data_IF_476900072757
#
_entry.id   IF_476900072757
#
_cell.length_a   1.000
_cell.length_b   1.000
_cell.length_c   1.000
_cell.angle_alpha   90.00
_cell.angle_beta   90.00
_cell.angle_gamma   90.00
#
_symmetry.space_group_name_H-M   'P 1'
#
loop_
_entity.id
_entity.type
_entity.pdbx_description
1 polymer ?
#
# COMPACT_ATOMS: atom_id res chain seq x y z
N UNK A 1 -3.91 -27.42 -67.43
CA UNK A 1 -2.95 -25.99 -67.01
C UNK A 1 -3.50 -26.34 -65.56
N UNK A 2 -3.22 -26.71 -64.77
CA UNK A 2 -3.01 -26.74 -63.08
C UNK A 2 -3.23 -25.28 -61.95
N UNK A 3 -4.46 -24.88 -61.69
CA UNK A 3 -4.29 -24.10 -60.71
C UNK A 3 -4.26 -24.09 -59.40
N UNK A 4 -3.73 -23.38 -58.58
CA UNK A 4 -3.50 -24.19 -57.02
C UNK A 4 -4.82 -23.60 -55.48
N UNK A 5 -4.72 -24.54 -54.91
CA UNK A 5 -5.48 -24.34 -54.26
C UNK A 5 -4.68 -23.43 -52.65
N UNK A 6 -5.06 -22.18 -51.98
CA UNK A 6 -3.89 -21.55 -51.69
C UNK A 6 -4.33 -22.01 -49.91
N UNK A 7 -2.56 -22.49 -49.47
CA UNK A 7 -2.66 -23.11 -48.07
C UNK A 7 -2.54 -21.98 -47.53
N UNK A 8 -4.04 -21.90 -46.70
CA UNK A 8 -3.80 -20.86 -44.84
C UNK A 8 -2.92 -21.84 -44.26
N UNK A 9 -2.10 -20.62 -44.27
CA UNK A 9 -0.80 -20.89 -42.90
C UNK A 9 -1.61 -20.32 -41.03
N UNK A 10 -2.17 -21.64 -40.45
CA UNK A 10 -2.63 -21.36 -39.67
C UNK A 10 -0.82 -20.61 -38.14
N UNK A 11 -1.21 -19.63 -38.21
CA UNK A 11 -0.20 -19.20 -37.12
C UNK A 11 -0.48 -19.56 -35.60
N UNK A 12 0.14 -20.44 -34.88
CA UNK A 12 0.12 -20.89 -33.49
C UNK A 12 -0.28 -19.64 -32.76
N UNK A 13 -1.45 -19.49 -32.25
CA UNK A 13 -1.54 -18.30 -31.04
C UNK A 13 -0.43 -18.63 -29.63
N UNK A 14 0.39 -18.47 -29.54
CA UNK A 14 1.32 -18.47 -28.48
C UNK A 14 0.66 -17.76 -27.40
N UNK A 15 -0.01 -18.32 -26.57
CA UNK A 15 -0.72 -17.85 -25.32
C UNK A 15 0.72 -17.52 -24.05
N UNK A 16 0.76 -15.68 -24.44
CA UNK A 16 1.80 -15.70 -23.91
C UNK A 16 1.04 -15.30 -22.11
N UNK A 17 1.65 -17.19 -21.34
CA UNK A 17 0.95 -17.25 -19.91
C UNK A 17 1.99 -15.91 -19.21
N UNK A 18 1.24 -15.34 -19.04
CA UNK A 18 1.80 -14.27 -17.53
C UNK A 18 2.32 -15.20 -16.56
N UNK A 19 3.37 -15.04 -15.75
CA UNK A 19 3.87 -15.83 -14.68
C UNK A 19 2.69 -15.61 -13.71
N UNK A 20 2.53 -16.55 -13.39
CA UNK A 20 1.43 -16.69 -12.15
C UNK A 20 2.07 -15.77 -11.05
N UNK A 21 1.75 -14.35 -10.64
CA UNK A 21 1.99 -13.21 -9.47
C UNK A 21 2.08 -14.35 -8.39
N UNK A 22 2.52 -15.57 -7.89
CA UNK A 22 2.54 -16.30 -6.57
C UNK A 22 1.90 -15.54 -5.47
N UNK A 23 0.87 -16.18 -5.09
CA UNK A 23 0.29 -15.69 -4.18
C UNK A 23 1.55 -15.52 -2.75
N UNK A 24 1.54 -14.74 -1.79
CA UNK A 24 2.89 -14.66 -1.02
C UNK A 24 2.97 -15.66 -0.17
N UNK A 25 4.15 -16.30 0.01
CA UNK A 25 4.65 -17.73 1.08
C UNK A 25 4.64 -17.27 2.22
N UNK A 26 4.38 -18.05 3.17
CA UNK A 26 5.08 -18.18 4.20
C UNK A 26 6.27 -17.45 4.72
N UNK A 27 7.55 -17.59 3.83
CA UNK A 27 8.36 -16.79 4.47
C UNK A 27 8.58 -15.62 3.47
N UNK A 28 7.71 -15.24 2.52
CA UNK A 28 7.75 -13.59 2.28
C UNK A 28 6.89 -12.96 3.19
N UNK A 29 6.10 -13.45 3.64
CA UNK A 29 5.47 -12.79 4.89
C UNK A 29 6.38 -12.61 6.48
N UNK A 30 7.05 -13.89 6.31
CA UNK A 30 8.30 -13.50 7.53
C UNK A 30 9.29 -12.12 7.62
N UNK A 31 9.27 -12.14 6.41
CA UNK A 31 10.46 -11.20 5.96
C UNK A 31 10.05 -10.07 5.49
N UNK A 32 8.86 -10.15 5.63
CA UNK A 32 7.79 -8.42 4.93
C UNK A 32 7.92 -7.95 6.85
N UNK A 33 7.71 -8.96 8.07
CA UNK A 33 7.18 -8.19 9.24
C UNK A 33 9.01 -8.17 10.14
N UNK A 34 9.78 -8.59 9.53
CA UNK A 34 11.11 -8.58 9.55
C UNK A 34 11.36 -7.18 10.66
N UNK A 35 12.22 -7.07 11.76
CA UNK A 35 12.96 -5.98 12.01
C UNK A 35 13.70 -4.98 11.09
N UNK A 36 14.52 -5.93 10.01
CA UNK A 36 15.27 -5.23 8.93
C UNK A 36 14.42 -5.06 8.05
N UNK A 37 13.36 -4.65 7.72
CA UNK A 37 11.92 -4.34 6.74
C UNK A 37 11.34 -3.82 7.03
N UNK A 38 11.05 -3.25 8.60
CA UNK A 38 10.71 -2.29 9.10
C UNK A 38 11.49 -0.98 9.30
N UNK A 39 13.10 -1.48 9.78
CA UNK A 39 13.49 -0.14 9.73
C UNK A 39 13.88 0.57 8.20
N UNK A 40 14.05 -0.63 7.41
CA UNK A 40 14.02 -0.36 5.90
C UNK A 40 12.86 0.55 4.77
N UNK A 41 11.45 0.34 5.83
CA UNK A 41 10.24 0.43 5.09
C UNK A 41 9.45 1.42 5.88
N UNK A 42 9.54 2.74 5.93
CA UNK A 42 9.56 3.68 7.14
C UNK A 42 7.51 3.90 6.98
N UNK A 43 7.34 3.81 5.83
CA UNK A 43 5.75 3.79 5.37
C UNK A 43 5.41 2.53 6.30
N UNK A 44 6.04 1.68 5.76
CA UNK A 44 5.31 0.43 6.88
C UNK A 44 5.26 0.15 8.05
N UNK A 45 6.49 0.60 8.54
CA UNK A 45 6.88 0.90 10.12
C UNK A 45 5.81 2.09 10.91
N UNK A 46 6.01 2.95 10.61
CA UNK A 46 5.03 4.26 10.98
C UNK A 46 3.36 3.73 10.93
N UNK A 47 3.20 3.25 9.98
CA UNK A 47 1.79 2.46 9.89
C UNK A 47 1.69 1.58 10.68
N UNK A 48 2.34 0.81 10.62
CA UNK A 48 2.19 -0.47 12.15
C UNK A 48 2.40 0.31 13.79
N UNK A 49 3.16 0.98 13.70
CA UNK A 49 2.89 1.87 15.08
C UNK A 49 1.73 2.80 15.22
N UNK A 50 1.09 3.27 13.81
CA UNK A 50 -0.13 4.40 14.29
C UNK A 50 -1.05 2.57 14.34
N UNK A 51 -1.32 1.67 13.74
CA UNK A 51 -2.23 0.43 13.95
C UNK A 51 -2.36 0.42 15.54
N UNK A 52 -1.41 -0.06 15.96
CA UNK A 52 -0.59 -0.90 17.61
C UNK A 52 -1.06 0.53 18.65
N UNK A 53 -0.99 1.82 18.58
CA UNK A 53 -1.37 2.61 19.26
C UNK A 53 -2.70 3.01 18.97
N UNK A 54 -3.81 2.89 17.90
CA UNK A 54 -4.65 3.42 17.89
C UNK A 54 -5.39 1.81 18.57
N UNK A 55 -5.13 0.77 18.29
CA UNK A 55 -5.72 -0.65 19.05
C UNK A 55 -5.58 -0.41 20.57
N UNK A 56 -4.45 0.40 20.77
CA UNK A 56 -4.10 0.73 22.28
C UNK A 56 -4.93 2.12 23.13
N UNK A 57 -5.63 2.40 22.03
CA UNK A 57 -6.52 3.37 22.49
C UNK A 57 -5.88 5.03 22.53
N UNK A 58 -4.60 4.78 22.10
CA UNK A 58 -3.54 6.09 22.17
C UNK A 58 -3.75 6.74 20.53
N UNK A 59 -4.98 7.89 20.38
CA UNK A 59 -5.40 7.73 19.54
C UNK A 59 -4.61 9.14 18.77
N UNK A 60 -4.20 9.83 20.14
CA UNK A 60 -2.96 11.23 19.22
C UNK A 60 -2.16 10.63 19.03
N UNK A 61 -1.51 9.46 19.77
CA UNK A 61 -0.21 9.05 18.79
C UNK A 61 -0.48 8.37 17.39
N UNK A 62 -1.36 7.73 17.23
CA UNK A 62 -1.61 7.19 16.91
C UNK A 62 -1.77 8.36 15.17
N UNK A 63 -2.43 9.35 15.49
CA UNK A 63 -2.14 10.19 14.41
C UNK A 63 -1.19 10.50 13.87
N UNK A 64 -0.09 11.02 14.73
CA UNK A 64 1.59 11.00 14.59
C UNK A 64 1.82 10.17 13.58
N UNK A 65 1.78 8.89 14.41
CA UNK A 65 2.07 7.83 13.41
C UNK A 65 1.81 7.49 12.01
N UNK A 66 0.49 7.78 11.69
CA UNK A 66 -0.02 7.49 10.48
C UNK A 66 0.04 8.76 9.86
N UNK A 67 0.87 10.03 10.15
CA UNK A 67 1.24 11.18 9.75
C UNK A 67 2.88 10.86 8.62
N UNK A 68 3.39 10.16 9.85
CA UNK A 68 4.63 10.28 9.52
C UNK A 68 4.85 8.94 8.47
N UNK A 69 3.97 7.81 8.45
CA UNK A 69 4.18 7.40 7.18
C UNK A 69 3.42 7.31 5.95
N UNK A 70 1.78 8.69 6.60
CA UNK A 70 1.74 9.33 4.84
C UNK A 70 2.85 10.34 4.27
N UNK A 71 3.82 10.46 4.51
CA UNK A 71 4.79 11.13 4.45
C UNK A 71 5.46 10.33 3.21
N UNK A 72 5.53 9.49 3.27
CA UNK A 72 6.00 8.27 2.00
C UNK A 72 4.75 7.55 1.31
N UNK A 73 4.04 8.20 1.14
CA UNK A 73 2.39 7.79 0.38
C UNK A 73 2.37 6.52 0.85
N UNK A 74 2.10 5.91 2.23
CA UNK A 74 0.86 4.93 2.49
C UNK A 74 -0.59 5.37 2.41
N UNK A 75 -1.00 4.75 1.37
CA UNK A 75 -2.65 4.88 1.35
C UNK A 75 -3.28 4.53 2.25
N UNK A 76 -2.84 3.46 2.75
CA UNK A 76 -3.95 3.14 4.49
C UNK A 76 -3.32 3.75 5.63
N UNK A 77 -2.30 4.67 5.72
CA UNK A 77 -2.51 5.48 6.82
C UNK A 77 -3.42 6.78 6.22
N UNK A 78 -3.05 7.23 4.99
CA UNK A 78 -3.85 8.48 4.66
C UNK A 78 -5.58 8.03 4.66
N UNK A 79 -5.58 6.94 4.63
CA UNK A 79 -7.35 6.60 4.92
C UNK A 79 -7.51 6.43 6.34
N UNK A 80 -6.93 5.85 7.19
CA UNK A 80 -6.83 5.70 8.13
C UNK A 80 -6.62 7.41 9.20
N UNK A 81 -6.11 8.15 8.60
CA UNK A 81 -6.13 9.53 9.20
C UNK A 81 -7.63 10.49 8.53
N UNK A 82 -7.89 9.81 7.53
CA UNK A 82 -9.11 10.27 7.20
C UNK A 82 -10.61 9.77 8.15
N UNK A 83 -10.44 8.82 8.50
CA UNK A 83 -11.50 8.28 9.27
C UNK A 83 -11.24 8.87 10.90
N UNK A 84 -9.79 8.87 11.34
CA UNK A 84 -9.97 9.75 12.42
C UNK A 84 -10.03 11.19 12.25
N UNK A 85 -10.09 11.85 11.40
CA UNK A 85 -10.63 13.32 11.28
C UNK A 85 -12.08 13.03 11.06
N UNK A 86 -12.92 12.09 10.44
CA UNK A 86 -14.15 12.10 10.61
C UNK A 86 -14.76 11.96 12.11
N UNK A 87 -13.74 10.92 12.33
CA UNK A 87 -15.04 10.43 13.80
C UNK A 87 -14.15 11.55 15.55
N UNK A 88 -13.65 12.99 15.04
CA UNK A 88 -12.56 13.25 16.12
C UNK A 88 -11.69 12.32 17.06
N UNK A 89 -11.20 11.20 16.46
CA UNK A 89 -10.34 10.35 17.34
C UNK A 89 -8.85 11.13 17.59
N UNK A 90 -8.01 11.20 18.29
CA UNK A 90 -7.42 11.71 18.57
C UNK A 90 -7.16 13.17 18.42
N UNK A 91 -8.26 14.07 18.39
CA UNK A 91 -7.84 15.76 18.03
C UNK A 91 -9.51 15.83 17.44
N UNK A 92 -9.92 16.88 17.31
CA UNK A 92 -11.11 17.22 17.11
C UNK A 92 -12.10 16.75 15.80
N UNK A 93 -12.89 16.88 15.26
CA UNK A 93 -13.30 16.31 14.11
C UNK A 93 -13.55 17.58 13.11
N UNK A 94 -12.83 16.90 11.78
CA UNK A 94 -12.55 18.33 10.72
C UNK A 94 -12.97 17.23 9.61
N UNK A 95 -14.61 17.36 8.85
CA UNK A 95 -14.85 16.39 7.73
C UNK A 95 -13.98 17.21 6.41
N UNK A 96 -14.04 18.08 6.73
CA UNK A 96 -13.09 18.90 5.50
C UNK A 96 -11.79 18.54 5.10
N UNK A 97 -11.30 18.22 6.59
CA UNK A 97 -9.80 17.39 6.56
C UNK A 97 -9.77 16.08 6.51
N UNK A 98 -10.51 15.34 6.69
CA UNK A 98 -10.72 14.26 6.44
C UNK A 98 -11.58 13.44 4.87
N UNK A 99 -11.94 14.35 4.05
CA UNK A 99 -12.21 14.39 3.13
C UNK A 99 -11.05 14.52 1.91
N UNK A 100 -9.96 15.48 2.64
CA UNK A 100 -9.06 15.50 1.57
C UNK A 100 -7.87 14.56 1.65
N UNK A 101 -7.45 13.66 3.22
CA UNK A 101 -6.67 12.50 3.27
C UNK A 101 -7.55 11.45 2.50
N UNK A 102 -8.78 11.18 2.71
CA UNK A 102 -9.45 10.12 1.67
C UNK A 102 -8.75 10.47 0.45
N UNK A 103 -9.40 11.75 -0.04
CA UNK A 103 -9.06 11.82 -1.76
C UNK A 103 -7.24 11.78 -2.10
N UNK A 104 -6.76 12.27 -1.72
CA UNK A 104 -5.19 11.06 -1.21
C UNK A 104 -5.23 10.09 -0.95
N UNK A 105 -5.84 9.06 -0.38
CA UNK A 105 -5.64 7.80 -0.08
C UNK A 105 -6.15 7.11 -1.72
N UNK A 106 -7.19 7.76 -2.41
CA UNK A 106 -7.47 7.57 -3.26
C UNK A 106 -7.40 8.30 -4.86
N UNK A 107 -5.72 8.13 -4.79
CA UNK A 107 -5.34 9.02 -5.84
C UNK A 107 -4.67 7.82 -7.38
N UNK A 108 -4.56 6.61 -6.37
CA UNK A 108 -4.09 5.01 -6.71
C UNK A 108 -5.55 4.72 -7.43
N UNK A 109 -6.69 5.16 -7.51
CA UNK A 109 -7.62 4.32 -7.87
C UNK A 109 -8.45 3.29 -7.53
N UNK A 110 -8.51 3.05 -6.41
CA UNK A 110 -8.71 1.62 -5.25
C UNK A 110 -10.45 2.30 -4.92
N UNK A 111 -11.00 1.53 -5.78
CA UNK A 111 -12.31 1.65 -5.54
C UNK A 111 -13.37 1.22 -4.02
N UNK A 112 -12.44 1.31 -3.18
CA UNK A 112 -12.98 1.49 -1.48
C UNK A 112 -12.41 3.11 -1.15
N UNK A 113 -11.47 2.98 -1.64
CA UNK A 113 -11.52 4.76 -1.42
C UNK A 113 -11.63 5.63 -2.14
N UNK A 114 -11.99 5.29 -3.29
CA UNK A 114 -13.11 6.64 -4.05
C UNK A 114 -14.03 6.43 -3.48
N UNK A 115 -14.96 5.38 -3.62
CA UNK A 115 -16.12 5.01 -2.85
C UNK A 115 -16.25 5.68 -1.45
N UNK A 116 -15.34 5.78 -0.60
CA UNK A 116 -15.61 6.50 0.72
C UNK A 116 -14.97 8.32 0.50
N UNK A 117 -14.28 8.33 -0.37
CA UNK A 117 -13.88 9.83 -0.77
C UNK A 117 -15.21 10.50 -1.01
N UNK A 118 -15.85 9.83 -2.40
CA UNK A 118 -17.01 10.49 -2.35
C UNK A 118 -18.68 10.08 -1.42
N UNK A 119 -18.33 9.20 -0.55
CA UNK A 119 -19.88 9.49 0.61
C UNK A 119 -18.80 10.40 1.57
N UNK A 120 -17.54 10.69 1.64
CA UNK A 120 -17.42 12.21 2.20
C UNK A 120 -17.48 13.52 1.59
N UNK A 121 -17.30 13.34 0.66
CA UNK A 121 -18.32 14.62 -0.25
C UNK A 121 -19.49 14.91 -0.44
N UNK A 122 -20.06 13.99 -0.63
CA UNK A 122 -21.87 14.02 -0.03
C UNK A 122 -22.16 14.64 0.69
N UNK A 123 -21.46 14.38 2.01
CA UNK A 123 -21.56 14.70 3.80
C UNK A 123 -20.94 16.24 4.06
N UNK A 124 -20.26 16.57 3.51
CA UNK A 124 -19.62 17.96 3.48
C UNK A 124 -20.61 19.67 2.97
N UNK A 125 -20.97 19.99 3.75
CA UNK A 125 -21.22 21.23 3.79
C UNK A 125 -21.04 22.35 2.26
N UNK A 126 -21.21 23.14 1.92
CA UNK A 126 -20.13 24.16 0.86
C UNK A 126 -19.29 24.84 1.68
N UNK A 127 -19.30 25.05 3.23
CA UNK A 127 -18.34 25.66 4.03
C UNK A 127 -16.81 24.39 4.05
N UNK A 128 -17.42 23.67 4.27
CA UNK A 128 -16.47 22.89 4.31
C UNK A 128 -16.00 22.17 3.25
N UNK A 129 -16.61 22.48 2.02
CA UNK A 129 -16.00 21.83 0.53
C UNK A 129 -15.10 22.93 0.61
N UNK A 130 -15.42 24.35 0.79
CA UNK A 130 -14.57 25.36 0.67
C UNK A 130 -13.36 25.30 1.34
N UNK A 131 -13.27 24.45 2.61
CA UNK A 131 -11.70 24.63 3.50
C UNK A 131 -11.24 23.10 3.09
N UNK A 132 -11.92 22.04 2.83
CA UNK A 132 -11.38 21.09 1.92
C UNK A 132 -10.61 21.79 1.02
N UNK A 133 -10.62 22.52 -0.18
CA UNK A 133 -9.83 23.07 -1.01
C UNK A 133 -8.61 23.78 -0.66
N UNK A 134 -8.99 24.53 0.34
CA UNK A 134 -7.61 25.03 0.95
C UNK A 134 -7.02 24.67 1.26
N UNK A 135 -7.07 23.42 2.29
CA UNK A 135 -5.67 22.89 2.92
C UNK A 135 -5.95 21.96 2.24
N UNK A 136 -6.77 20.76 1.32
CA UNK A 136 -6.01 20.62 0.54
C UNK A 136 -4.60 20.18 -0.39
N UNK A 137 -4.55 21.82 -1.00
CA UNK A 137 -3.45 22.71 -1.62
C UNK A 137 -1.99 22.72 -0.76
N UNK A 138 -2.42 22.62 0.30
CA UNK A 138 -1.13 22.21 1.09
C UNK A 138 -0.48 20.92 1.64
N UNK A 139 -1.78 20.23 1.94
CA UNK A 139 -1.25 18.75 2.13
C UNK A 139 -0.83 18.46 1.23
N UNK A 140 -1.94 18.50 0.13
CA UNK A 140 -1.30 17.19 -1.55
C UNK A 140 0.41 17.46 -2.15
N UNK A 141 1.07 18.85 -1.46
CA UNK A 141 2.05 19.12 -1.91
C UNK A 141 2.93 18.77 -1.17
N UNK A 142 2.65 17.95 0.11
CA UNK A 142 3.32 17.30 1.27
C UNK A 142 2.95 15.98 1.40
N UNK A 143 1.88 15.36 1.22
CA UNK A 143 1.69 14.23 1.25
C UNK A 143 1.19 13.14 -0.08
N UNK A 144 0.52 14.30 -0.64
CA UNK A 144 0.21 13.18 -2.41
C UNK A 144 1.40 12.58 -2.92
N UNK A 145 1.36 11.45 -3.34
CA UNK A 145 1.87 10.86 -4.38
C UNK A 145 3.45 11.01 -5.18
N UNK A 146 2.99 12.43 -5.84
CA UNK A 146 4.10 13.22 -6.62
C UNK A 146 5.24 13.71 -5.72
N UNK A 147 4.53 13.83 -4.74
CA UNK A 147 5.93 14.66 -3.63
C UNK A 147 6.35 13.55 -2.97
N UNK A 148 5.18 12.75 -2.44
CA UNK A 148 5.54 11.21 -1.22
C UNK A 148 6.39 9.95 -1.93
N UNK A 149 6.31 10.43 -2.48
CA UNK A 149 6.67 8.75 -3.13
C UNK A 149 7.80 8.72 -3.82
N UNK A 150 9.24 9.80 -4.25
CA UNK A 150 10.25 10.03 -4.48
C UNK A 150 11.43 10.16 -2.73
N UNK A 151 10.39 10.16 -2.00
CA UNK A 151 11.16 10.16 -0.21
C UNK A 151 10.99 8.81 0.03
N UNK A 152 10.18 7.53 -0.27
CA UNK A 152 9.92 6.11 0.50
C UNK A 152 11.29 5.72 -0.70
N UNK A 153 10.93 5.94 -2.36
CA UNK A 153 12.14 5.84 -2.85
C UNK A 153 13.47 6.10 -3.18
N UNK A 154 13.64 7.01 -2.51
CA UNK A 154 15.17 7.49 -2.03
C UNK A 154 15.99 6.16 -1.02
N UNK A 155 14.88 6.54 0.38
CA UNK A 155 15.04 5.09 0.84
C UNK A 155 15.47 3.68 1.00
N UNK A 156 14.16 3.13 0.02
CA UNK A 156 14.71 1.74 -0.93
C UNK A 156 15.66 1.91 -1.41
N UNK A 157 16.10 2.81 -2.85
CA UNK A 157 17.86 2.63 -2.99
C UNK A 157 18.55 2.76 -2.19
N UNK A 158 18.53 3.48 -0.76
CA UNK A 158 19.82 3.66 -0.12
C UNK A 158 19.58 2.09 0.42
N UNK A 159 19.00 1.67 1.37
CA UNK A 159 18.97 0.55 1.86
C UNK A 159 18.80 -0.81 1.31
N UNK A 160 18.63 -0.87 -0.35
CA UNK A 160 19.13 -1.83 -1.01
C UNK A 160 20.42 -1.97 -0.88
N UNK A 161 21.23 -0.74 -1.40
CA UNK A 161 22.75 -0.61 -1.75
C UNK A 161 23.56 -0.87 -0.22
N UNK A 162 22.47 -0.21 1.00
CA UNK A 162 23.53 -0.81 2.38
C UNK A 162 23.49 -2.44 2.79
N UNK A 163 22.52 -2.74 2.44
CA UNK A 163 22.25 -4.69 2.78
C UNK A 163 22.64 -5.14 2.17
N UNK A 164 22.47 -5.31 0.51
CA UNK A 164 23.19 -5.42 -0.19
C UNK A 164 25.25 -5.56 -0.60
N UNK A 165 25.43 -4.44 0.18
CA UNK A 165 26.94 -4.28 0.18
C UNK A 165 27.66 -4.62 1.52
N UNK A 166 27.00 -6.26 1.97
CA UNK A 166 27.80 -6.72 2.92
C UNK A 166 28.59 -8.07 2.01
N UNK A 167 29.78 -7.33 1.91
CA UNK A 167 30.97 -8.12 1.70
C UNK A 167 30.75 -9.47 0.54
N UNK A 168 30.15 -10.29 0.25
CA UNK A 168 30.08 -10.80 -1.34
C UNK A 168 28.61 -10.79 -2.26
N UNK A 169 28.93 -9.93 -3.18
CA UNK A 169 28.57 -9.57 -4.54
C UNK A 169 27.37 -10.80 -5.47
N UNK A 170 27.41 -12.26 -4.29
CA UNK A 170 27.42 -13.33 -4.79
C UNK A 170 25.64 -13.46 -3.71
N UNK A 171 24.82 -13.19 -4.19
CA UNK A 171 23.22 -14.02 -2.95
C UNK A 171 23.00 -15.41 -4.18
N UNK A 172 24.20 -16.44 -3.83
CA UNK A 172 23.55 -18.02 -4.00
C UNK A 172 22.87 -18.17 -3.13
N UNK A 173 22.80 -19.80 -2.56
CA UNK A 173 22.25 -20.19 -1.85
C UNK A 173 22.59 -19.71 -0.25
N UNK A 174 22.73 -18.23 0.02
CA UNK A 174 22.92 -17.53 1.18
C UNK A 174 22.18 -17.43 2.29
N UNK A 175 21.61 -17.79 3.29
CA UNK A 175 21.22 -17.16 4.15
C UNK A 175 21.22 -15.87 4.52
N UNK A 176 20.00 -15.46 4.92
CA UNK A 176 20.15 -13.61 5.70
C UNK A 176 19.69 -14.12 6.99
N UNK A 177 20.27 -14.03 8.05
CA UNK A 177 19.37 -13.72 9.30
C UNK A 177 18.42 -12.57 9.82
N UNK A 178 17.26 -12.83 9.83
CA UNK A 178 16.59 -11.62 10.18
C UNK A 178 16.29 -11.85 11.73
N UNK A 179 16.23 -10.92 11.99
CA UNK A 179 16.27 -10.71 14.10
C UNK A 179 14.25 -10.14 13.85
N UNK A 180 14.03 -11.30 14.88
CA UNK A 180 12.35 -11.57 14.83
C UNK A 180 12.25 -10.74 15.84
N UNK A 181 11.20 -10.24 16.46
CA UNK A 181 10.23 -9.67 17.26
C UNK A 181 10.37 -10.35 18.27
N UNK A 182 11.11 -11.36 18.94
CA UNK A 182 10.74 -12.26 20.17
C UNK A 182 12.59 -12.48 20.19
N UNK A 183 13.47 -11.97 20.36
CA UNK A 183 15.03 -11.89 20.32
C UNK A 183 15.43 -12.85 19.91
N UNK A 184 14.87 -13.85 18.80
CA UNK A 184 15.54 -15.18 18.05
C UNK A 184 15.69 -14.30 16.48
N UNK A 185 16.09 -15.32 16.04
CA UNK A 185 17.06 -14.93 14.47
C UNK A 185 16.27 -16.47 13.53
N UNK A 186 15.43 -15.80 12.76
CA UNK A 186 14.86 -16.31 11.21
C UNK A 186 16.11 -16.29 10.26
N UNK A 187 16.45 -17.08 9.61
CA UNK A 187 16.99 -17.99 8.27
C UNK A 187 16.09 -17.98 7.31
N UNK A 188 16.46 -16.61 6.55
CA UNK A 188 15.70 -17.13 5.06
C UNK A 188 16.42 -16.72 3.79
N UNK A 189 16.04 -17.33 2.73
CA UNK A 189 17.11 -17.26 1.85
C UNK A 189 17.27 -15.71 1.37
N UNK A 190 18.56 -15.49 0.98
CA UNK A 190 18.54 -14.12 0.68
C UNK A 190 17.71 -13.40 -0.18
N UNK A 191 17.67 -14.54 -1.91
CA UNK A 191 17.08 -14.28 -2.71
C UNK A 191 15.77 -14.22 -2.38
N UNK A 192 14.87 -14.77 -1.34
CA UNK A 192 13.57 -14.34 -0.76
C UNK A 192 13.78 -12.63 -0.43
N UNK A 193 14.70 -12.33 0.72
CA UNK A 193 14.70 -11.17 1.46
C UNK A 193 15.10 -9.97 0.03
N UNK A 194 15.89 -10.02 -1.09
CA UNK A 194 15.93 -9.08 -1.53
C UNK A 194 15.42 -9.58 -3.31
N UNK A 195 14.40 -9.83 -2.97
CA UNK A 195 13.07 -9.90 -4.09
C UNK A 195 12.43 -8.31 -4.38
N UNK A 196 12.38 -7.74 -5.75
CA UNK A 196 12.61 -6.76 -6.42
C UNK A 196 11.15 -5.94 -5.96
N UNK A 197 9.88 -6.63 -5.38
CA UNK A 197 8.84 -6.36 -4.95
C UNK A 197 9.01 -5.70 -3.80
N UNK A 198 10.01 -5.64 -3.05
CA UNK A 198 10.56 -5.24 -1.37
C UNK A 198 11.49 -4.01 -1.84
N UNK A 199 12.23 -4.21 -2.47
CA UNK A 199 13.64 -3.22 -2.87
C UNK A 199 13.31 -1.95 -4.45
N UNK A 200 13.09 -2.05 -5.42
CA UNK A 200 12.73 -1.59 -6.64
C UNK A 200 11.31 -0.66 -6.76
N UNK A 201 11.30 0.63 -6.40
CA UNK A 201 10.19 1.13 -6.88
C UNK A 201 9.04 1.06 -7.53
N UNK A 202 9.11 0.73 -8.67
CA UNK A 202 8.28 0.14 -9.43
C UNK A 202 7.37 -0.83 -9.07
N UNK A 203 8.17 -1.89 -8.72
CA UNK A 203 7.99 -3.31 -8.49
C UNK A 203 7.29 -2.89 -6.79
N UNK A 204 7.85 -2.18 -6.08
CA UNK A 204 7.23 -2.15 -5.04
C UNK A 204 5.75 -1.76 -4.59
N UNK A 205 5.70 -0.30 -5.70
CA UNK A 205 4.12 0.13 -5.84
C UNK A 205 3.44 -0.45 -6.05
N UNK A 206 3.75 -1.80 -7.30
CA UNK A 206 2.80 -2.26 -7.99
C UNK A 206 2.83 -3.34 -7.15
N UNK A 207 3.19 -3.96 -6.13
CA UNK A 207 2.86 -5.16 -5.27
C UNK A 207 1.95 -4.28 -4.04
N UNK A 208 2.42 -3.33 -3.69
CA UNK A 208 1.74 -2.66 -2.16
C UNK A 208 0.22 -2.45 -3.20
N UNK A 209 0.29 -1.86 -4.76
CA UNK A 209 -1.38 -1.44 -4.93
C UNK A 209 -2.15 -3.04 -5.60
N UNK A 210 -1.51 -4.19 -5.97
CA UNK A 210 -1.68 -5.15 -5.84
C UNK A 210 -2.64 -6.04 -4.51
N UNK A 211 -1.93 -5.92 -3.70
CA UNK A 211 -2.12 -6.47 -2.18
C UNK A 211 -3.54 -5.50 -2.04
N UNK A 212 -3.81 -4.48 -1.65
CA UNK A 212 -4.63 -3.21 -1.51
C UNK A 212 -5.59 -3.70 -2.15
N UNK A 213 -5.76 -3.99 -3.60
CA UNK A 213 -6.81 -4.16 -5.03
C UNK A 213 -7.32 -5.04 -4.13
N UNK A 214 -6.49 -6.16 -3.68
CA UNK A 214 -6.90 -7.86 -3.21
C UNK A 214 -7.97 -8.00 -1.88
N UNK A 215 -7.46 -6.90 -1.02
CA UNK A 215 -7.99 -6.49 -0.12
C UNK A 215 -9.10 -5.54 -0.02
N UNK A 216 -9.30 -4.53 -0.79
CA UNK A 216 -10.51 -4.00 -1.14
C UNK A 216 -11.68 -4.99 -1.90
N UNK A 217 -10.96 -5.59 -2.82
CA UNK A 217 -11.88 -6.33 -3.50
C UNK A 217 -12.94 -7.57 -2.68
N UNK A 218 -12.56 -8.07 -1.76
CA UNK A 218 -12.86 -8.93 -0.73
C UNK A 218 -13.80 -8.12 0.36
N UNK A 219 -13.20 -6.67 0.84
CA UNK A 219 -14.55 -6.05 1.72
C UNK A 219 -15.54 -5.40 0.97
N UNK A 220 -15.25 -5.41 -0.81
CA UNK A 220 -16.82 -4.85 -1.05
C UNK A 220 -17.19 -6.02 -1.82
N UNK A 221 -16.78 -7.53 -2.13
CA UNK A 221 -18.03 -8.19 -2.09
C UNK A 221 -18.59 -9.08 -0.56
N UNK A 222 -18.02 -8.64 0.29
CA UNK A 222 -18.41 -8.59 1.88
C UNK A 222 -19.99 -7.87 2.07
N UNK A 223 -19.56 -6.50 1.31
CA UNK A 223 -20.40 -5.49 1.46
C UNK A 223 -21.73 -5.52 0.67
N UNK A 224 -21.50 -6.23 -0.92
CA UNK A 224 -22.47 -6.50 -1.44
C UNK A 224 -23.49 -7.76 -1.39
N UNK A 225 -23.29 -8.60 -0.55
CA UNK A 225 -23.54 -10.18 0.28
C UNK A 225 -24.35 -9.44 1.24
N UNK A 226 -24.70 -8.45 2.06
CA UNK A 226 -25.63 -8.00 2.29
C UNK A 226 -26.58 -7.28 1.92
N UNK A 227 -27.14 -7.16 0.88
CA UNK A 227 -28.81 -7.26 0.45
C UNK A 227 -29.50 -7.38 1.14
N UNK A 228 -30.37 -7.01 1.95
CA UNK A 228 -31.69 -7.43 3.09
C UNK A 228 -32.46 -7.62 1.86
N UNK A 229 -33.03 -9.54 1.87
CA UNK A 229 -34.07 -9.86 0.98
C UNK A 229 -34.83 -9.40 1.78
N UNK A 230 -35.98 -7.96 1.10
CA UNK A 230 -37.34 -7.48 1.47
C UNK A 230 -38.46 -8.54 0.89
N UNK A 231 -39.33 -9.64 1.73
CA UNK A 231 -40.66 -9.70 1.46
C UNK A 231 -40.48 -10.45 2.92
N UNK A 232 -41.35 -10.81 3.68
CA UNK A 232 -42.97 -10.10 3.64
C UNK A 232 -43.50 -10.00 4.97
#
# INVERSE_FOLDING_TARGET
MRALIPTMLLLPLATWSAPAQTAMSRLDVEVADSTSMRESHPDQHYRKLGADAYKAGRTEEARRYYQMAARYADKLSQAALAEMCWNGEGGDADHALAYVWMDMAAERGLPLFVAKREHYWKQLDEDERRHSVQVGRKLYAKYGDPSAKPRLERVLRVQRNQVAGSRLGFIGTSETYLPGTNGGYSRVASASFYQDRFWKPDAYWKAQDELMGRQGQVQIGAVENTSPDGSE
#
